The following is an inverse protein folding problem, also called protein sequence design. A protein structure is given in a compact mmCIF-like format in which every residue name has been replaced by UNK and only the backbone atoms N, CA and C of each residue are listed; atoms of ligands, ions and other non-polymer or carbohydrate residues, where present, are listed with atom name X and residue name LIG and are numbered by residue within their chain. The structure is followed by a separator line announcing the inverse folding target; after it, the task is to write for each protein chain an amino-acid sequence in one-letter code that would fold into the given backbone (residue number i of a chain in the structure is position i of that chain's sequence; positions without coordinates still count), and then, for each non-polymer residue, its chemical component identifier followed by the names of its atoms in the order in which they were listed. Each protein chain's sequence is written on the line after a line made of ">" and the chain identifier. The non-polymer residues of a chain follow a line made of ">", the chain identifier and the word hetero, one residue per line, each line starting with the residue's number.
data_IF_608457566036
#
_entry.id   IF_608457566036
#
_cell.length_a   1.000
_cell.length_b   1.000
_cell.length_c   1.000
_cell.angle_alpha   90.00
_cell.angle_beta   90.00
_cell.angle_gamma   90.00
#
_symmetry.space_group_name_H-M   'P 1'
#
loop_
_entity.id
_entity.type
_entity.pdbx_description
1 polymer ?
#
# COMPACT_ATOMS: atom_id res chain seq x y z
N UNK A 1 -20.91 18.35 -8.87
CA UNK A 1 -21.31 17.38 -9.64
C UNK A 1 -19.30 16.67 -9.93
N UNK A 2 -18.73 17.56 -10.10
CA UNK A 2 -16.96 17.38 -10.06
C UNK A 2 -16.62 16.60 -8.40
N UNK A 3 -17.66 17.14 -7.22
CA UNK A 3 -17.35 16.76 -5.89
C UNK A 3 -17.48 15.27 -5.76
N UNK A 4 -18.85 15.01 -6.46
CA UNK A 4 -19.14 13.46 -6.15
C UNK A 4 -18.51 12.59 -6.57
N UNK A 5 -17.76 12.82 -7.58
CA UNK A 5 -17.29 12.14 -8.81
C UNK A 5 -15.13 11.83 -8.53
N UNK A 6 -14.99 12.89 -7.77
CA UNK A 6 -13.57 12.95 -6.72
C UNK A 6 -14.03 12.20 -5.63
N UNK A 7 -14.79 12.29 -4.75
CA UNK A 7 -14.99 11.36 -3.66
C UNK A 7 -15.17 9.92 -4.03
N UNK A 8 -15.93 9.76 -4.84
CA UNK A 8 -16.27 8.60 -5.51
C UNK A 8 -14.86 7.78 -5.64
N UNK A 9 -13.63 8.24 -6.61
CA UNK A 9 -12.26 7.93 -7.21
C UNK A 9 -11.79 7.90 -5.60
N UNK A 10 -11.75 8.81 -4.54
CA UNK A 10 -11.06 8.81 -3.26
C UNK A 10 -11.22 7.70 -2.92
N UNK A 11 -12.61 7.29 -2.57
CA UNK A 11 -12.92 5.84 -2.00
C UNK A 11 -12.71 4.64 -2.88
N UNK A 12 -12.43 4.25 -4.02
CA UNK A 12 -11.93 3.37 -4.89
C UNK A 12 -10.44 3.72 -4.71
N UNK A 13 -9.81 4.44 -4.63
CA UNK A 13 -8.43 4.77 -4.54
C UNK A 13 -8.28 4.00 -2.92
N UNK A 14 -8.80 4.41 -1.94
CA UNK A 14 -8.87 4.11 -0.32
C UNK A 14 -9.25 2.51 -0.47
N UNK A 15 -10.48 2.19 -1.15
CA UNK A 15 -10.67 0.63 -0.90
C UNK A 15 -9.28 -0.44 -1.66
N UNK A 16 -8.87 -0.06 -2.72
CA UNK A 16 -7.32 -0.52 -3.27
C UNK A 16 -6.47 -0.33 -2.58
N UNK A 17 -5.76 0.85 -1.63
CA UNK A 17 -5.11 1.08 -0.94
C UNK A 17 -5.14 0.32 0.41
N UNK A 18 -6.21 -0.23 0.74
CA UNK A 18 -6.68 -1.26 2.27
C UNK A 18 -6.62 -2.54 1.30
N UNK A 19 -7.06 -3.03 0.31
CA UNK A 19 -6.57 -4.27 0.29
C UNK A 19 -5.05 -4.73 -0.07
N UNK A 20 -4.04 -3.56 -0.86
CA UNK A 20 -2.76 -4.03 -1.62
C UNK A 20 -2.08 -3.85 -0.14
N UNK A 21 -2.26 -2.97 1.13
CA UNK A 21 -2.34 -2.81 2.26
C UNK A 21 -2.29 -4.11 3.38
N UNK A 22 -3.08 -4.93 3.37
CA UNK A 22 -3.43 -5.97 4.01
C UNK A 22 -2.39 -7.46 3.31
N UNK A 23 -2.46 -7.19 2.17
CA UNK A 23 -1.60 -8.34 1.29
C UNK A 23 0.20 -8.20 1.88
N UNK A 24 0.24 -6.58 2.33
CA UNK A 24 1.51 -6.20 2.24
C UNK A 24 2.07 -6.65 3.82
N UNK A 25 0.92 -6.71 4.40
CA UNK A 25 1.27 -6.84 5.84
C UNK A 25 0.93 -8.40 6.47
N UNK A 26 0.30 -9.20 5.72
CA UNK A 26 -0.34 -10.80 5.81
C UNK A 26 0.87 -11.49 5.28
N UNK A 27 1.30 -11.13 3.88
CA UNK A 27 2.44 -11.80 3.57
C UNK A 27 3.72 -11.38 2.92
N UNK A 28 4.35 -11.05 3.72
CA UNK A 28 5.77 -9.80 3.88
C UNK A 28 6.28 -10.58 3.28
N UNK A 29 6.94 -11.99 3.30
CA UNK A 29 7.82 -13.12 2.97
C UNK A 29 7.90 -13.29 1.43
N UNK A 30 6.19 -13.02 1.02
CA UNK A 30 5.80 -13.60 -0.48
C UNK A 30 6.72 -12.08 -1.14
N UNK A 31 6.31 -11.16 -0.55
CA UNK A 31 6.56 -9.64 -1.32
C UNK A 31 8.03 -10.06 -1.77
N UNK A 32 8.87 -10.38 -0.19
CA UNK A 32 10.09 -10.70 -0.97
C UNK A 32 10.90 -11.70 -1.83
N UNK A 33 10.24 -12.62 -1.69
CA UNK A 33 10.31 -13.59 -2.60
C UNK A 33 10.12 -12.93 -4.30
N UNK A 34 9.36 -12.33 -4.01
CA UNK A 34 8.57 -12.07 -5.78
C UNK A 34 9.34 -10.82 -5.97
N UNK A 35 9.79 -9.80 -4.65
CA UNK A 35 11.00 -9.20 -5.48
C UNK A 35 12.04 -9.41 -5.59
N UNK A 36 13.24 -10.55 -4.85
CA UNK A 36 13.53 -11.02 -5.29
C UNK A 36 14.02 -11.70 -6.87
N UNK A 37 12.58 -12.59 -7.42
CA UNK A 37 12.51 -13.09 -8.36
C UNK A 37 12.23 -12.18 -9.68
N UNK A 38 11.99 -11.36 -9.66
CA UNK A 38 11.60 -9.71 -10.49
C UNK A 38 12.79 -9.10 -10.72
N UNK A 39 13.60 -9.26 -9.73
CA UNK A 39 14.88 -8.51 -9.55
C UNK A 39 15.74 -9.10 -10.90
N UNK A 40 16.38 -10.57 -10.23
CA UNK A 40 16.92 -11.18 -10.94
C UNK A 40 16.81 -11.11 -11.56
N UNK A 41 14.91 -11.82 -12.70
CA UNK A 41 14.74 -12.05 -13.90
C UNK A 41 14.92 -11.21 -15.02
N UNK A 42 14.09 -9.71 -14.51
CA UNK A 42 14.10 -8.31 -14.95
C UNK A 42 14.90 -7.19 -15.62
N UNK A 43 16.03 -7.73 -14.43
CA UNK A 43 17.10 -6.50 -14.08
C UNK A 43 18.55 -6.98 -13.97
N UNK A 44 18.56 -8.76 -13.68
CA UNK A 44 19.95 -9.17 -13.53
C UNK A 44 20.43 -8.96 -12.65
N UNK A 45 20.04 -8.62 -11.49
CA UNK A 45 20.70 -8.28 -10.29
C UNK A 45 20.41 -8.60 -8.82
N UNK A 46 20.76 -9.33 -8.54
CA UNK A 46 20.64 -10.02 -7.07
C UNK A 46 19.59 -9.29 -5.59
N UNK A 47 19.04 -9.71 -5.70
CA UNK A 47 18.34 -8.77 -4.26
C UNK A 47 18.09 -9.58 -2.74
N UNK A 48 19.14 -9.17 -2.20
CA UNK A 48 19.63 -9.48 -0.66
C UNK A 48 18.60 -8.65 0.40
N UNK A 49 17.64 -9.18 1.21
CA UNK A 49 16.69 -8.33 2.21
C UNK A 49 17.53 -8.23 3.49
N UNK A 50 17.89 -7.27 3.86
CA UNK A 50 18.65 -7.12 5.09
C UNK A 50 17.88 -7.70 5.91
N UNK A 51 18.27 -7.79 7.31
CA UNK A 51 17.87 -8.36 8.36
C UNK A 51 16.85 -6.86 8.93
N UNK A 52 15.34 -7.56 9.24
CA UNK A 52 14.21 -6.83 9.55
C UNK A 52 13.40 -5.98 8.40
N UNK A 53 13.87 -6.51 7.33
CA UNK A 53 13.03 -6.12 5.96
C UNK A 53 11.51 -6.24 5.69
N UNK A 54 11.14 -8.05 6.54
CA UNK A 54 9.49 -8.34 6.73
C UNK A 54 9.21 -7.55 7.48
N UNK A 55 9.62 -7.03 8.82
CA UNK A 55 9.15 -5.79 9.57
C UNK A 55 8.37 -4.85 8.76
N UNK A 56 9.35 -4.13 8.06
CA UNK A 56 9.36 -3.03 7.36
C UNK A 56 8.48 -3.08 5.96
N UNK A 57 7.98 -4.18 5.30
CA UNK A 57 6.96 -4.51 4.52
C UNK A 57 5.87 -4.46 5.18
N UNK A 58 5.64 -4.96 6.38
CA UNK A 58 4.48 -5.48 6.70
C UNK A 58 4.16 -3.70 7.56
N UNK A 59 4.65 -3.00 8.40
CA UNK A 59 4.64 -1.97 8.40
C UNK A 59 4.26 -0.68 7.55
N UNK A 60 4.85 -1.03 5.90
CA UNK A 60 4.23 -0.55 4.89
C UNK A 60 2.67 -0.84 4.80
N UNK A 61 2.98 -2.14 4.74
CA UNK A 61 1.18 -2.49 4.59
C UNK A 61 0.20 -2.11 5.56
N UNK A 62 0.59 -1.98 7.13
CA UNK A 62 -0.21 -1.26 7.98
C UNK A 62 -0.38 0.28 7.67
N UNK A 63 0.65 0.84 7.30
CA UNK A 63 0.49 2.22 6.74
C UNK A 63 -0.53 2.09 5.48
N UNK A 64 -0.47 1.90 4.60
CA UNK A 64 -1.59 1.55 3.38
C UNK A 64 -2.79 1.32 3.76
N UNK A 65 -3.30 0.28 4.46
CA UNK A 65 -4.53 0.25 4.96
C UNK A 65 -4.82 0.95 6.04
N UNK A 66 -3.99 1.63 6.86
CA UNK A 66 -4.62 3.50 7.46
C UNK A 66 -5.00 4.52 6.23
N UNK A 67 -3.68 4.77 5.49
CA UNK A 67 -4.11 5.89 4.91
C UNK A 67 -5.41 5.50 3.89
N UNK A 68 -5.78 4.07 3.70
CA UNK A 68 -6.61 3.76 2.35
C UNK A 68 -8.34 3.52 3.14
N UNK A 69 -7.92 3.39 5.24
CA UNK A 69 -9.48 3.79 5.53
C UNK A 69 -9.79 4.98 5.73
N UNK A 70 -8.58 5.62 5.66
CA UNK A 70 -9.12 7.51 5.93
C UNK A 70 -9.50 7.87 4.54
N UNK A 71 -9.38 7.21 3.44
CA UNK A 71 -9.45 7.97 2.06
C UNK A 71 -11.12 7.45 2.13
N UNK A 72 -11.34 5.91 1.94
CA UNK A 72 -12.66 5.28 1.86
C UNK A 72 -13.48 6.16 2.85
N UNK A 73 -13.40 6.50 4.53
CA UNK A 73 -14.03 7.12 5.40
C UNK A 73 -14.57 7.96 4.61
N UNK A 74 -13.79 9.27 4.38
CA UNK A 74 -13.78 10.43 4.68
C UNK A 74 -14.50 11.39 3.06
N UNK A 75 -14.26 10.17 1.90
CA UNK A 75 -14.15 10.29 0.59
C UNK A 75 -13.07 11.34 -0.29
N UNK A 76 -11.97 12.02 0.57
CA UNK A 76 -10.60 13.02 0.42
C UNK A 76 -10.12 12.70 1.37
N UNK A 77 -8.99 14.20 0.88
CA UNK A 77 -8.30 14.94 1.66
C UNK A 77 -8.90 15.72 2.66
N UNK A 78 -9.82 15.48 3.87
CA UNK A 78 -9.96 16.54 4.36
C UNK A 78 -9.37 17.68 5.19
N UNK A 79 -8.59 18.84 4.63
CA UNK A 79 -7.58 19.79 5.38
C UNK A 79 -8.96 20.90 6.45
N UNK A 80 -8.03 19.90 7.86
CA UNK A 80 -8.81 20.77 9.05
C UNK A 80 -8.10 22.01 9.02
N UNK A 81 -8.64 23.20 8.16
CA UNK A 81 -8.94 24.69 8.99
C UNK A 81 -8.80 24.49 10.24
N UNK A 82 -8.13 24.48 11.16
CA UNK A 82 -8.74 25.38 12.47
C UNK A 82 -8.56 27.24 12.84
#
# INVERSE_FOLDING_TARGET
>A
MTDDASAGYSRLAGLTLVAVGLVHAAAPGLMLRLGRAGYDAALDVEFRPREGSKRRVRLVGVAMAATGAHLLYHGGIRPRWV
#
